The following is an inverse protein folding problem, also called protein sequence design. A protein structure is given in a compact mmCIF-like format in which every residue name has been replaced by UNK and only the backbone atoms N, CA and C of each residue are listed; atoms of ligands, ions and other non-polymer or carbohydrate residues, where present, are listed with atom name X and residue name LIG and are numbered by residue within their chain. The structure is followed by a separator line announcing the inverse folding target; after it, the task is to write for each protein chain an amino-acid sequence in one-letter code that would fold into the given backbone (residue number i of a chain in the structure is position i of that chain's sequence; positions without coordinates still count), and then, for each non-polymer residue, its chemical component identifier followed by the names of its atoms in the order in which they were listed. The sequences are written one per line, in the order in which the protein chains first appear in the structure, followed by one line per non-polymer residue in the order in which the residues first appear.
data_IF_046702362994
#
_entry.id   IF_046702362994
#
_cell.length_a   1.000
_cell.length_b   1.000
_cell.length_c   1.000
_cell.angle_alpha   90.00
_cell.angle_beta   90.00
_cell.angle_gamma   90.00
#
_symmetry.space_group_name_H-M   'P 1'
#
loop_
_entity.id
_entity.type
_entity.pdbx_description
1 polymer ?
#
# COMPACT_ATOMS: atom_id res chain seq x y z
N UNK A 1 -1.97 -12.62 -3.42
CA UNK A 1 -1.20 -13.67 -4.69
C UNK A 1 -0.03 -12.75 -5.41
N UNK A 2 0.80 -13.58 -6.13
CA UNK A 2 1.72 -13.33 -6.87
C UNK A 2 1.14 -12.69 -7.75
N UNK A 3 2.44 -11.99 -8.91
CA UNK A 3 1.67 -11.43 -10.07
C UNK A 3 1.35 -12.41 -11.00
N UNK A 4 1.85 -13.67 -10.89
CA UNK A 4 2.10 -13.82 -11.96
C UNK A 4 0.54 -14.96 -11.99
N UNK A 5 -0.06 -14.73 -11.07
CA UNK A 5 -1.45 -15.18 -11.42
C UNK A 5 -2.15 -13.63 -11.39
N UNK A 6 -2.17 -13.07 -12.39
CA UNK A 6 -2.97 -12.02 -12.85
C UNK A 6 -2.80 -11.44 -14.23
N UNK A 7 -3.73 -11.55 -14.89
CA UNK A 7 -4.12 -10.89 -16.13
C UNK A 7 -3.93 -9.86 -16.75
N UNK A 8 -4.48 -8.72 -15.34
CA UNK A 8 -5.34 -7.89 -15.59
C UNK A 8 -4.72 -6.51 -16.04
N UNK A 9 -2.89 -6.97 -15.98
CA UNK A 9 -2.53 -5.68 -16.80
C UNK A 9 -2.23 -6.09 -18.18
N UNK A 10 -2.77 -6.96 -18.92
CA UNK A 10 -3.15 -6.88 -20.39
C UNK A 10 -4.16 -6.30 -20.77
N UNK A 11 -3.80 -5.39 -21.78
CA UNK A 11 -4.84 -4.60 -22.48
C UNK A 11 -5.84 -4.92 -22.97
N UNK A 12 -7.23 -4.49 -22.32
CA UNK A 12 -8.64 -5.03 -22.90
C UNK A 12 -8.68 -6.57 -22.13
N UNK A 13 -8.10 -6.97 -20.91
CA UNK A 13 -8.64 -8.19 -20.07
C UNK A 13 -8.97 -7.01 -18.71
N UNK A 14 -10.24 -7.48 -17.90
CA UNK A 14 -11.15 -7.38 -17.16
C UNK A 14 -11.24 -8.28 -16.12
N UNK A 15 -11.09 -8.13 -15.06
CA UNK A 15 -11.88 -8.76 -14.42
C UNK A 15 -12.89 -10.25 -14.24
N UNK A 16 -13.64 -10.13 -15.16
CA UNK A 16 -14.17 -10.65 -16.18
C UNK A 16 -13.36 -11.85 -17.14
N UNK A 17 -12.98 -11.33 -17.53
CA UNK A 17 -12.08 -12.10 -18.72
C UNK A 17 -11.27 -13.29 -17.64
N UNK A 18 -10.06 -12.49 -16.85
CA UNK A 18 -9.12 -12.81 -16.24
C UNK A 18 -9.83 -14.18 -14.81
N UNK A 19 -11.11 -13.56 -14.40
CA UNK A 19 -11.97 -14.93 -13.63
C UNK A 19 -12.19 -16.32 -14.81
N UNK A 20 -12.51 -15.76 -16.33
CA UNK A 20 -13.20 -17.53 -16.89
C UNK A 20 -11.51 -18.22 -17.01
N UNK A 21 -10.39 -17.45 -17.39
CA UNK A 21 -9.31 -18.03 -17.53
C UNK A 21 -8.87 -18.85 -16.17
N UNK A 22 -9.43 -18.51 -15.24
CA UNK A 22 -8.91 -19.33 -13.61
C UNK A 22 -9.90 -20.19 -13.70
N UNK A 23 -11.25 -19.70 -14.53
CA UNK A 23 -12.12 -20.98 -13.84
C UNK A 23 -11.94 -22.33 -15.25
N UNK A 24 -10.88 -21.89 -16.29
CA UNK A 24 -10.39 -22.83 -17.16
C UNK A 24 -9.27 -23.47 -16.87
N UNK A 25 -8.67 -23.16 -15.50
CA UNK A 25 -7.55 -23.75 -15.01
C UNK A 25 -6.31 -22.55 -15.51
N UNK A 26 -5.87 -21.79 -15.82
CA UNK A 26 -5.12 -20.90 -16.76
C UNK A 26 -4.92 -19.87 -15.39
N UNK A 27 -4.40 -20.66 -13.80
CA UNK A 27 -3.92 -19.41 -12.98
C UNK A 27 -2.80 -18.75 -12.76
N UNK A 28 -2.05 -19.23 -14.04
CA UNK A 28 -0.70 -18.43 -13.50
C UNK A 28 -0.39 -18.40 -15.12
N UNK A 29 0.73 -17.22 -15.68
CA UNK A 29 1.05 -16.89 -16.88
C UNK A 29 1.43 -18.21 -17.29
N UNK A 30 2.41 -19.34 -17.32
CA UNK A 30 3.02 -20.20 -17.60
C UNK A 30 1.89 -21.36 -18.29
N UNK A 31 0.51 -21.22 -17.87
CA UNK A 31 -0.51 -22.12 -18.24
C UNK A 31 -1.38 -21.06 -19.60
N UNK A 32 -1.11 -20.43 -19.89
CA UNK A 32 -1.73 -19.39 -20.64
C UNK A 32 -1.53 -19.77 -22.28
N UNK A 33 -2.39 -20.45 -22.95
CA UNK A 33 -2.31 -20.70 -24.15
C UNK A 33 -3.10 -19.92 -25.32
N UNK A 34 -3.24 -19.89 -26.80
CA UNK A 34 -3.89 -18.99 -27.40
C UNK A 34 -4.83 -19.50 -27.44
N UNK A 35 -5.40 -20.84 -27.41
CA UNK A 35 -6.40 -21.40 -27.74
C UNK A 35 -7.64 -21.30 -26.40
N UNK A 36 -7.42 -20.36 -24.98
CA UNK A 36 -8.14 -20.72 -24.43
C UNK A 36 -9.54 -20.00 -24.67
N UNK A 37 -10.70 -20.48 -24.04
CA UNK A 37 -12.05 -19.70 -24.57
C UNK A 37 -12.36 -18.42 -24.30
N UNK A 38 -12.85 -18.31 -25.27
CA UNK A 38 -13.78 -16.71 -25.07
C UNK A 38 -12.05 -15.79 -25.04
N UNK A 39 -11.09 -16.05 -25.85
CA UNK A 39 -10.08 -15.21 -25.88
C UNK A 39 -9.97 -15.34 -27.41
N UNK A 40 -10.22 -14.09 -28.09
CA UNK A 40 -10.15 -13.75 -29.31
C UNK A 40 -8.25 -13.81 -29.88
N UNK A 41 -7.58 -13.69 -30.93
CA UNK A 41 -6.82 -13.37 -31.51
C UNK A 41 -5.82 -12.16 -30.97
N UNK A 42 -6.12 -11.18 -30.71
CA UNK A 42 -5.77 -9.58 -31.08
C UNK A 42 -5.63 -9.90 -29.03
N UNK A 43 -6.75 -10.70 -28.41
CA UNK A 43 -6.39 -10.38 -26.98
C UNK A 43 -5.68 -11.44 -26.54
N UNK A 44 -5.30 -12.14 -26.81
CA UNK A 44 -4.14 -13.16 -27.00
C UNK A 44 -2.90 -13.00 -26.93
N UNK A 45 -2.47 -11.92 -28.27
CA UNK A 45 -1.57 -11.44 -28.75
C UNK A 45 -1.02 -10.46 -27.21
N UNK A 46 -2.16 -9.50 -26.74
CA UNK A 46 -1.72 -8.41 -25.55
C UNK A 46 -1.35 -9.22 -23.96
N UNK A 47 -2.06 -10.53 -24.25
CA UNK A 47 -1.95 -11.28 -22.87
C UNK A 47 -0.23 -11.60 -22.90
N UNK A 48 -0.03 -12.29 -24.02
CA UNK A 48 1.14 -12.76 -23.84
C UNK A 48 2.54 -11.26 -24.19
N UNK A 49 2.22 -10.82 -24.80
CA UNK A 49 2.70 -8.98 -24.57
C UNK A 49 3.28 -8.75 -23.21
N UNK A 50 1.93 -8.80 -22.55
CA UNK A 50 1.67 -8.49 -20.99
C UNK A 50 2.28 -9.23 -19.97
N UNK A 51 2.55 -10.59 -20.31
CA UNK A 51 3.58 -11.84 -20.06
C UNK A 51 4.81 -11.71 -20.06
N UNK A 52 5.03 -11.49 -21.28
CA UNK A 52 6.36 -11.03 -21.94
C UNK A 52 7.51 -9.74 -21.13
N UNK A 53 6.16 -8.79 -21.22
CA UNK A 53 6.92 -7.69 -20.43
C UNK A 53 6.93 -7.91 -19.25
N UNK A 54 5.96 -8.61 -18.38
CA UNK A 54 5.78 -8.66 -16.62
C UNK A 54 6.89 -9.97 -16.31
N UNK A 55 7.29 -10.72 -17.04
CA UNK A 55 8.68 -11.83 -16.70
C UNK A 55 10.01 -11.25 -16.51
N UNK A 56 10.08 -9.36 -17.42
CA UNK A 56 11.35 -8.93 -17.58
C UNK A 56 11.32 -7.78 -16.35
N UNK A 57 9.95 -7.57 -15.68
CA UNK A 57 10.02 -6.53 -15.21
C UNK A 57 10.32 -7.29 -13.70
N UNK A 58 9.62 -8.29 -13.90
CA UNK A 58 9.80 -9.18 -12.14
C UNK A 58 11.39 -9.53 -12.19
N UNK A 59 12.01 -9.93 -12.90
CA UNK A 59 13.60 -10.04 -13.17
C UNK A 59 14.58 -8.71 -13.01
N UNK A 60 13.80 -7.78 -13.38
CA UNK A 60 14.37 -6.26 -12.90
C UNK A 60 13.97 -5.74 -11.85
N UNK A 61 13.07 -6.35 -11.13
CA UNK A 61 12.10 -5.89 -9.91
C UNK A 61 11.87 -3.99 -10.13
N UNK A 62 11.03 -4.16 -11.14
CA UNK A 62 10.62 -2.81 -11.76
C UNK A 62 9.06 -2.83 -11.19
N UNK A 63 8.25 -2.50 -10.28
CA UNK A 63 7.10 -2.35 -9.52
C UNK A 63 6.44 -1.29 -10.77
N UNK A 64 6.98 -0.26 -11.58
CA UNK A 64 6.44 0.77 -12.44
C UNK A 64 5.99 0.39 -13.43
N UNK A 65 6.15 -1.06 -13.95
CA UNK A 65 5.86 -1.63 -14.92
C UNK A 65 4.03 -1.80 -14.64
N UNK A 66 4.04 -3.01 -13.67
CA UNK A 66 2.90 -3.30 -12.99
C UNK A 66 2.05 -1.94 -12.57
N UNK A 67 2.51 -0.87 -11.98
CA UNK A 67 1.79 -0.07 -11.42
C UNK A 67 1.36 0.89 -12.61
N UNK A 68 1.78 0.62 -13.70
CA UNK A 68 0.85 1.24 -15.25
C UNK A 68 0.48 0.63 -15.58
N UNK A 69 0.27 -1.03 -15.68
CA UNK A 69 -0.45 -1.65 -16.62
C UNK A 69 -1.76 -2.27 -15.60
N UNK A 70 -2.01 -1.79 -14.46
CA UNK A 70 -2.68 -2.35 -13.67
C UNK A 70 -3.87 -0.87 -13.01
N UNK A 71 -5.33 -1.88 -13.32
CA UNK A 71 -6.53 -0.37 -12.84
C UNK A 71 -5.78 -0.23 -11.17
N UNK A 72 -5.82 0.87 -11.18
CA UNK A 72 -5.84 1.52 -9.67
C UNK A 72 -6.34 0.40 -8.54
N UNK A 73 -7.51 0.34 -8.68
CA UNK A 73 -8.47 -0.85 -7.81
C UNK A 73 -7.71 -2.13 -7.68
N UNK A 74 -6.98 -2.58 -8.45
CA UNK A 74 -6.18 -3.50 -8.17
C UNK A 74 -4.58 -3.63 -7.49
N UNK A 75 -3.71 -2.55 -7.21
CA UNK A 75 -2.57 -2.31 -7.07
C UNK A 75 -2.42 -3.17 -5.58
N UNK A 76 -3.30 -3.44 -4.94
CA UNK A 76 -3.04 -4.50 -4.33
C UNK A 76 -2.31 -5.75 -4.33
N UNK A 77 -2.13 -6.21 -5.42
CA UNK A 77 -1.90 -7.37 -6.20
C UNK A 77 0.05 -7.24 -6.22
N UNK A 78 0.27 -5.88 -6.27
CA UNK A 78 1.77 -5.61 -6.50
C UNK A 78 2.25 -6.45 -4.85
N UNK A 79 1.71 -6.02 -3.68
CA UNK A 79 2.60 -6.43 -2.49
C UNK A 79 2.94 -7.89 -2.46
N UNK A 80 2.40 -8.82 -2.49
CA UNK A 80 2.97 -9.82 -2.25
C UNK A 80 4.37 -10.36 -3.57
N UNK A 81 4.71 -10.17 -4.67
CA UNK A 81 5.50 -9.95 -5.45
C UNK A 81 6.28 -8.85 -4.73
N UNK A 82 6.03 -7.55 -4.59
CA UNK A 82 7.40 -6.43 -4.29
C UNK A 82 7.13 -5.97 -2.53
N UNK A 83 6.87 -7.24 -1.92
CA UNK A 83 6.84 -6.61 -0.47
C UNK A 83 8.33 -6.34 -0.06
N UNK A 84 8.86 -6.99 -0.20
CA UNK A 84 10.02 -6.19 0.07
C UNK A 84 11.22 -5.03 -0.33
N UNK A 85 10.27 -4.44 -0.85
CA UNK A 85 10.67 -2.95 -1.57
C UNK A 85 9.24 -1.64 -0.94
N UNK A 86 8.27 -2.56 -0.37
CA UNK A 86 7.13 -1.57 0.60
C UNK A 86 7.85 -0.91 1.54
N UNK A 87 7.71 0.17 1.16
CA UNK A 87 7.77 1.78 2.48
C UNK A 87 5.99 1.41 2.69
N UNK A 88 6.03 1.90 4.01
CA UNK A 88 4.34 2.44 5.14
C UNK A 88 5.25 3.33 5.18
N UNK A 89 4.00 3.78 5.14
CA UNK A 89 4.08 5.46 6.09
C UNK A 89 2.57 6.37 6.30
N UNK A 90 3.49 6.93 7.60
CA UNK A 90 2.26 7.84 7.92
C UNK A 90 2.50 8.99 8.42
N UNK A 91 1.95 10.19 8.36
CA UNK A 91 1.90 11.51 9.19
C UNK A 91 0.80 11.96 10.14
N UNK A 92 1.92 12.72 11.11
CA UNK A 92 0.61 13.06 11.80
C UNK A 92 0.87 14.69 11.32
N UNK A 93 0.04 15.79 11.56
CA UNK A 93 0.03 16.86 11.44
C UNK A 93 -0.86 17.76 12.52
N UNK A 94 -0.99 19.26 12.37
CA UNK A 94 -1.49 19.79 13.70
C UNK A 94 -3.00 20.18 12.59
N UNK A 95 -3.62 19.90 11.93
CA UNK A 95 -4.85 19.74 11.69
C UNK A 95 -5.24 19.10 10.01
N UNK A 96 -6.44 19.09 9.14
CA UNK A 96 -6.80 18.23 8.57
C UNK A 96 -6.42 19.15 7.16
N UNK A 97 -6.17 20.75 6.97
CA UNK A 97 -6.16 21.89 6.02
C UNK A 97 -5.00 21.57 5.53
N UNK A 98 -4.28 21.14 4.41
CA UNK A 98 -2.66 21.33 3.78
C UNK A 98 -2.72 22.85 3.97
N UNK A 99 -3.15 23.86 3.48
CA UNK A 99 -2.49 25.09 3.41
C UNK A 99 -2.39 25.98 4.92
N UNK A 100 -2.86 25.55 6.21
CA UNK A 100 -3.00 26.10 7.19
C UNK A 100 -2.61 24.87 8.13
N UNK A 101 -2.09 23.68 8.23
CA UNK A 101 -1.59 23.31 8.93
C UNK A 101 -0.11 22.44 8.47
N UNK A 102 0.72 22.21 9.56
CA UNK A 102 1.52 21.55 9.41
C UNK A 102 2.16 20.18 9.78
N UNK A 103 2.93 19.21 8.74
CA UNK A 103 3.29 18.13 9.15
C UNK A 103 4.17 18.09 10.98
N UNK A 104 4.35 17.49 11.67
CA UNK A 104 4.82 17.39 12.61
C UNK A 104 5.35 16.08 12.95
N UNK A 105 5.06 14.85 12.49
CA UNK A 105 6.34 13.68 12.57
C UNK A 105 5.95 13.00 11.33
N UNK A 106 6.85 12.25 10.73
CA UNK A 106 6.77 10.91 9.27
C UNK A 106 7.11 10.28 9.64
N UNK A 107 6.41 8.82 9.93
CA UNK A 107 7.06 7.66 9.82
C UNK A 107 7.17 6.95 8.84
N UNK A 108 7.83 5.53 8.62
CA UNK A 108 8.51 5.03 7.61
C UNK A 108 8.57 3.47 8.38
N UNK A 109 7.98 2.80 7.87
CA UNK A 109 7.97 1.02 8.33
C UNK A 109 8.95 0.34 6.76
N UNK A 110 10.00 -0.02 6.78
CA UNK A 110 10.55 -0.60 5.73
C UNK A 110 11.70 -2.01 6.36
N UNK A 111 11.52 -2.95 6.07
CA UNK A 111 12.49 -4.27 6.12
C UNK A 111 12.51 -4.50 8.10
N UNK A 112 11.26 -4.20 8.75
CA UNK A 112 11.15 -4.24 9.96
C UNK A 112 11.77 -3.30 10.76
N UNK A 113 12.06 -2.61 10.24
CA UNK A 113 12.82 -0.95 11.02
C UNK A 113 11.88 -0.23 10.75
N UNK A 114 11.59 0.73 11.90
CA UNK A 114 10.84 2.45 11.96
C UNK A 114 11.43 3.24 12.11
N UNK A 115 11.41 4.23 11.19
CA UNK A 115 12.28 5.69 11.60
C UNK A 115 11.38 6.40 11.55
N UNK A 116 11.22 7.26 12.81
CA UNK A 116 10.46 8.87 12.57
C UNK A 116 10.85 9.98 12.24
N UNK A 117 10.60 11.37 11.35
CA UNK A 117 11.47 11.90 11.30
C UNK A 117 10.20 12.82 12.05
N UNK A 118 11.06 13.98 12.18
CA UNK A 118 10.36 15.33 13.51
C UNK A 118 10.61 16.53 13.33
N UNK A 119 9.80 17.58 13.05
CA UNK A 119 9.32 18.59 12.68
C UNK A 119 10.08 19.61 13.76
N UNK A 120 11.16 20.73 13.81
CA UNK A 120 12.15 21.30 14.19
C UNK A 120 13.83 19.97 14.63
N UNK A 121 13.37 19.10 14.31
CA UNK A 121 14.99 18.12 14.26
C UNK A 121 15.47 17.75 12.79
N UNK A 122 15.00 16.84 12.34
CA UNK A 122 15.16 16.32 10.94
C UNK A 122 14.23 16.00 10.01
N UNK A 123 13.15 16.44 10.51
CA UNK A 123 11.86 16.17 9.51
C UNK A 123 12.26 17.67 8.44
N UNK A 124 13.01 16.92 7.40
CA UNK A 124 13.43 17.78 6.01
C UNK A 124 13.12 17.33 4.84
N UNK A 125 12.85 18.29 3.93
CA UNK A 125 12.70 18.06 2.29
C UNK A 125 13.88 16.98 2.30
N UNK A 126 15.13 16.74 2.18
CA UNK A 126 16.85 16.12 2.03
C UNK A 126 16.22 14.92 2.91
N UNK A 127 15.97 15.44 4.30
CA UNK A 127 15.88 13.53 4.81
C UNK A 127 14.44 13.12 3.89
N UNK A 128 13.52 13.47 3.62
CA UNK A 128 12.37 12.81 3.35
C UNK A 128 12.78 12.20 1.99
N UNK A 129 13.21 12.42 1.07
CA UNK A 129 13.58 12.54 -0.17
C UNK A 129 14.85 11.15 -0.11
N UNK A 130 15.33 11.51 0.88
CA UNK A 130 16.58 9.76 1.34
C UNK A 130 15.68 8.58 2.00
N UNK A 131 14.53 9.35 2.70
CA UNK A 131 13.83 7.94 3.27
C UNK A 131 13.02 7.14 2.01
N UNK A 132 12.44 8.06 1.23
CA UNK A 132 11.56 7.57 -0.11
C UNK A 132 13.00 6.57 -0.84
N UNK A 133 13.78 7.04 -1.49
CA UNK A 133 14.91 6.86 -2.16
C UNK A 133 15.28 5.85 -2.65
N UNK A 134 14.79 4.70 -2.13
CA UNK A 134 15.22 2.79 -1.80
C UNK A 134 13.27 2.25 -1.97
N UNK A 135 12.35 2.94 -1.91
CA UNK A 135 10.97 2.68 -1.83
C UNK A 135 11.06 2.55 -3.45
N UNK A 136 10.65 1.09 -3.34
CA UNK A 136 9.98 0.39 -4.55
C UNK A 136 8.41 0.43 -4.50
N UNK A 137 7.75 0.07 -3.47
CA UNK A 137 5.78 0.63 -3.49
C UNK A 137 5.78 1.27 -2.23
N UNK A 138 5.18 2.09 -2.23
CA UNK A 138 4.14 3.32 -1.08
C UNK A 138 3.34 2.41 -0.74
N UNK A 139 3.09 2.09 0.55
CA UNK A 139 1.54 2.02 1.14
C UNK A 139 1.36 2.87 2.47
N UNK A 140 0.15 3.38 2.08
CA UNK A 140 -0.75 3.98 3.47
C UNK A 140 -2.19 3.92 3.75
N UNK A 141 -2.61 4.23 5.07
CA UNK A 141 -3.79 3.97 4.92
C UNK A 141 -4.41 5.46 4.90
N UNK A 142 -5.25 5.83 3.30
CA UNK A 142 -6.31 7.05 3.19
C UNK A 142 -4.82 7.85 2.53
N UNK A 143 -3.59 7.68 2.21
CA UNK A 143 -2.32 8.74 2.04
C UNK A 143 -2.31 9.62 0.68
N UNK A 144 -3.56 8.34 -0.13
CA UNK A 144 -3.12 9.45 -1.53
C UNK A 144 -4.06 10.62 -1.58
N UNK A 145 -4.96 10.40 -0.43
CA UNK A 145 -5.59 11.93 0.11
C UNK A 145 -5.64 12.47 0.73
N UNK A 146 -4.36 12.37 2.01
CA UNK A 146 -4.07 12.97 2.71
C UNK A 146 -2.40 13.28 2.76
N UNK A 147 -2.01 12.05 2.75
CA UNK A 147 -0.11 12.41 3.22
C UNK A 147 0.73 12.52 2.23
N UNK A 148 0.42 11.64 1.05
CA UNK A 148 1.06 12.28 0.31
C UNK A 148 0.85 14.06 -0.99
N UNK A 149 -0.45 14.06 -0.65
CA UNK A 149 -0.64 16.18 -1.03
C UNK A 149 -0.10 16.53 0.32
N UNK A 150 -0.05 16.08 1.40
CA UNK A 150 0.79 16.92 2.61
C UNK A 150 1.63 17.53 2.38
N UNK A 151 2.61 15.74 2.27
CA UNK A 151 4.16 16.18 2.20
C UNK A 151 4.48 16.92 0.51
N UNK A 152 4.02 16.90 0.02
CA UNK A 152 3.74 17.89 -1.48
C UNK A 152 3.94 19.32 -1.48
N UNK A 153 2.51 19.32 -0.44
CA UNK A 153 2.31 20.90 -0.50
C UNK A 153 3.67 21.58 0.70
N UNK A 154 3.80 21.03 2.18
CA UNK A 154 4.63 21.33 2.74
C UNK A 154 6.14 21.38 2.81
N UNK A 155 6.73 20.17 1.79
CA UNK A 155 7.96 20.13 1.59
C UNK A 155 8.61 19.99 0.35
N UNK A 156 7.80 20.17 -0.85
CA UNK A 156 7.66 20.17 -2.79
C UNK A 156 8.23 18.87 -3.29
N UNK A 157 8.07 17.74 -2.16
CA UNK A 157 8.63 16.26 -2.80
C UNK A 157 7.38 15.98 -3.67
N UNK A 158 7.62 14.97 -4.45
CA UNK A 158 7.02 14.20 -5.57
C UNK A 158 6.88 12.96 -5.40
N UNK A 159 6.38 12.15 -4.46
CA UNK A 159 5.82 10.86 -4.53
C UNK A 159 5.44 9.83 -5.74
N UNK A 160 6.42 10.25 -6.70
CA UNK A 160 5.53 9.33 -7.79
C UNK A 160 5.84 7.65 -8.35
N UNK A 161 5.83 6.99 -7.11
CA UNK A 161 5.90 5.82 -6.66
C UNK A 161 4.70 4.79 -7.10
N UNK A 162 5.20 3.74 -7.20
CA UNK A 162 3.71 2.80 -6.85
C UNK A 162 3.04 2.86 -5.52
N UNK A 163 2.01 2.84 -5.83
CA UNK A 163 1.35 3.13 -4.13
C UNK A 163 -0.45 2.55 -4.42
N UNK A 164 0.11 1.95 -2.62
CA UNK A 164 -1.22 1.04 -2.42
C UNK A 164 -1.91 1.71 -1.05
N UNK A 165 -2.74 1.90 -1.05
CA UNK A 165 -3.94 2.74 -0.40
C UNK A 165 -4.69 1.60 0.37
N UNK A 166 -4.43 1.71 1.64
CA UNK A 166 -5.20 0.67 2.24
C UNK A 166 -6.64 0.52 2.23
N UNK A 167 -7.36 1.90 2.79
CA UNK A 167 -8.77 2.77 3.11
C UNK A 167 -9.78 1.99 1.66
N UNK A 168 -9.19 2.32 0.23
CA UNK A 168 -9.86 1.90 -0.42
C UNK A 168 -10.40 0.13 -0.95
N UNK A 169 -8.43 -0.43 -0.39
CA UNK A 169 -8.81 -1.85 -0.59
C UNK A 169 -9.36 -2.59 0.38
N UNK A 170 -9.32 -2.33 1.72
CA UNK A 170 -9.83 -3.01 3.12
C UNK A 170 -11.53 -2.62 2.60
N UNK A 171 -12.02 -1.57 1.83
CA UNK A 171 -13.60 -1.71 1.45
C UNK A 171 -14.29 -2.86 0.70
N UNK A 172 -12.81 -3.14 -0.12
CA UNK A 172 -13.22 -4.31 -0.89
C UNK A 172 -13.65 -5.80 -0.38
N UNK A 173 -13.32 -5.97 0.63
CA UNK A 173 -13.49 -7.25 1.88
C UNK A 173 -14.71 -6.48 3.10
N UNK A 174 -15.07 -5.48 2.78
CA UNK A 174 -16.07 -4.89 3.75
C UNK A 174 -16.13 -4.33 4.81
N UNK A 175 -14.39 -4.14 5.21
CA UNK A 175 -13.81 -3.27 6.45
C UNK A 175 -14.10 -1.97 6.05
N UNK A 176 -14.63 -0.89 7.00
CA UNK A 176 -14.56 0.81 6.72
C UNK A 176 -14.32 0.94 8.29
N UNK A 177 -14.22 2.78 7.50
CA UNK A 177 -13.77 3.74 8.90
C UNK A 177 -12.14 4.09 8.59
N UNK A 178 -11.80 4.69 9.82
CA UNK A 178 -10.28 4.83 9.92
C UNK A 178 -9.26 3.87 10.01
N UNK A 179 -7.89 3.48 10.36
CA UNK A 179 -7.10 2.58 10.41
C UNK A 179 -7.72 1.81 11.98
N UNK A 180 -7.50 2.74 12.78
CA UNK A 180 -8.03 1.98 14.55
C UNK A 180 -9.34 1.09 14.31
N UNK A 181 -10.60 1.54 13.37
CA UNK A 181 -11.62 0.52 13.34
C UNK A 181 -11.17 -0.59 12.24
N UNK A 182 -10.37 -0.68 11.20
CA UNK A 182 -9.73 -1.87 10.39
C UNK A 182 -9.23 -3.16 11.87
N UNK A 183 -8.41 -2.47 12.43
CA UNK A 183 -7.39 -3.05 13.03
C UNK A 183 -8.09 -3.65 14.19
N UNK A 184 -9.54 -2.78 15.00
CA UNK A 184 -10.14 -3.71 15.59
C UNK A 184 -10.56 -5.04 15.03
N UNK A 185 -11.41 -4.57 14.05
CA UNK A 185 -12.03 -5.66 13.32
C UNK A 185 -11.44 -7.06 12.97
N UNK A 186 -9.94 -6.64 12.74
CA UNK A 186 -8.86 -7.70 12.01
C UNK A 186 -8.25 -8.25 13.41
N UNK A 187 -8.76 -7.58 14.95
CA UNK A 187 -7.93 -8.29 16.03
C UNK A 187 -6.49 -7.81 16.25
N UNK A 188 -6.41 -6.80 15.51
CA UNK A 188 -4.65 -5.56 15.29
C UNK A 188 -4.63 -5.07 16.81
N UNK A 189 -4.02 -5.48 17.95
CA UNK A 189 -4.04 -4.95 19.22
C UNK A 189 -3.56 -3.56 19.08
N UNK A 190 -3.44 -2.05 19.47
CA UNK A 190 -2.75 -1.15 19.96
C UNK A 190 -2.31 -1.30 21.26
N UNK A 191 -0.97 -0.35 21.70
CA UNK A 191 -0.35 -0.15 22.57
C UNK A 191 -0.90 1.30 23.41
N UNK A 192 -1.43 1.96 21.84
CA UNK A 192 -1.96 3.72 22.61
C UNK A 192 -3.90 3.41 22.14
N UNK A 193 -4.16 3.11 22.49
CA UNK A 193 -6.00 2.60 21.92
C UNK A 193 -6.41 4.02 22.25
N UNK A 194 -6.39 5.04 23.50
CA UNK A 194 -6.54 6.09 23.60
C UNK A 194 -6.09 7.54 23.24
N UNK A 195 -4.86 7.27 21.91
CA UNK A 195 -4.76 8.16 21.28
C UNK A 195 -5.16 7.97 19.66
N UNK A 196 -5.83 9.52 19.44
CA UNK A 196 -6.54 9.21 18.31
C UNK A 196 -5.88 10.32 17.49
N UNK A 197 -6.35 11.08 16.28
CA UNK A 197 -5.37 12.14 15.27
C UNK A 197 -6.14 13.15 16.51
N UNK A 198 -6.98 13.63 17.07
CA UNK A 198 -7.01 14.65 17.83
C UNK A 198 -6.52 14.95 19.05
N UNK A 199 -6.09 13.74 19.53
CA UNK A 199 -5.21 13.66 20.58
C UNK A 199 -3.82 13.60 19.87
N UNK A 200 -2.93 13.40 18.97
CA UNK A 200 -1.79 13.49 17.96
C UNK A 200 -1.54 15.29 17.99
N UNK A 201 -3.01 15.87 17.34
CA UNK A 201 -2.74 17.44 17.42
C UNK A 201 -2.22 18.02 19.06
N UNK A 202 -2.92 17.55 20.18
CA UNK A 202 -2.98 17.82 21.35
C UNK A 202 -1.57 17.74 22.16
N UNK A 203 -0.96 16.43 21.77
CA UNK A 203 0.13 16.64 21.97
C UNK A 203 1.37 16.99 21.34
N UNK A 204 1.81 17.18 19.86
CA UNK A 204 2.16 18.26 19.63
C UNK A 204 2.37 20.07 20.11
N UNK A 205 0.72 20.06 20.43
CA UNK A 205 0.81 21.47 21.19
C UNK A 205 0.85 21.05 22.56
N UNK A 206 1.18 20.23 22.85
CA UNK A 206 1.60 20.10 24.80
C UNK A 206 3.21 20.14 24.06
N UNK A 207 3.93 19.43 23.49
CA UNK A 207 5.49 19.60 23.11
C UNK A 207 5.97 20.87 23.05
N UNK A 208 5.40 21.69 22.07
CA UNK A 208 5.62 22.87 21.99
C UNK A 208 5.58 23.96 23.09
N UNK A 209 4.74 23.45 23.83
CA UNK A 209 4.66 24.02 25.32
C UNK A 209 5.75 23.65 26.47
N UNK A 210 6.51 22.58 26.59
CA UNK A 210 7.70 21.89 26.98
C UNK A 210 7.17 20.72 27.84
N UNK A 211 6.10 20.10 27.45
CA UNK A 211 5.14 19.12 28.11
C UNK A 211 6.40 18.04 27.93
N UNK A 212 7.10 17.53 29.06
CA UNK A 212 7.64 16.13 28.81
C UNK A 212 6.46 14.98 28.88
N UNK A 213 7.41 14.47 27.68
CA UNK A 213 6.94 12.98 27.06
C UNK A 213 6.01 13.37 26.36
N UNK A 214 5.30 14.18 26.20
CA UNK A 214 4.45 14.60 24.73
C UNK A 214 5.08 13.98 23.66
N UNK A 215 5.99 14.65 23.15
CA UNK A 215 6.54 13.69 21.73
C UNK A 215 6.68 12.76 21.01
N UNK A 216 7.46 12.11 22.81
CA UNK A 216 7.81 10.47 22.70
C UNK A 216 6.53 9.97 22.45
N UNK A 217 5.32 9.89 23.42
CA UNK A 217 3.79 9.36 23.21
C UNK A 217 3.23 9.75 21.87
N UNK A 218 3.96 10.80 20.95
CA UNK A 218 3.26 11.60 19.63
C UNK A 218 4.02 10.38 18.68
N UNK A 219 5.14 10.22 18.69
CA UNK A 219 6.00 9.02 17.57
C UNK A 219 5.70 8.16 18.20
N UNK A 220 5.50 7.52 19.62
CA UNK A 220 5.43 6.22 19.28
C UNK A 220 3.63 5.72 19.02
N UNK A 221 2.74 6.96 18.81
CA UNK A 221 1.37 6.87 18.09
C UNK A 221 1.85 6.73 16.79
N UNK A 222 2.21 7.39 16.05
CA UNK A 222 2.65 7.63 14.70
C UNK A 222 3.58 6.23 14.14
N UNK A 223 4.46 5.94 15.07
CA UNK A 223 4.94 4.50 15.17
C UNK A 223 4.03 3.21 14.62
N UNK A 224 3.36 3.55 15.89
CA UNK A 224 2.23 2.32 15.92
C UNK A 224 1.42 2.35 14.73
N UNK A 225 0.99 3.68 14.64
CA UNK A 225 -0.09 3.47 13.18
C UNK A 225 0.51 3.12 12.00
N UNK A 226 1.55 3.32 11.53
CA UNK A 226 3.03 3.01 10.03
C UNK A 226 2.81 1.10 10.36
N UNK A 227 3.01 0.62 11.50
CA UNK A 227 3.50 -0.86 11.43
C UNK A 227 2.58 -1.48 11.66
N UNK A 228 1.38 -1.11 12.24
CA UNK A 228 0.32 -1.87 12.41
C UNK A 228 -0.55 -2.03 10.77
N UNK A 229 -0.14 -1.27 9.94
CA UNK A 229 -0.25 -1.06 8.69
C UNK A 229 0.16 -2.51 7.78
N UNK A 230 1.35 -3.32 8.36
CA UNK A 230 1.98 -4.59 8.28
C UNK A 230 0.71 -5.96 7.71
N UNK A 231 0.36 -5.67 9.26
CA UNK A 231 -0.50 -6.96 9.12
C UNK A 231 -1.86 -6.83 8.63
N UNK A 232 -2.31 -5.26 8.99
CA UNK A 232 -3.49 -4.82 7.74
C UNK A 232 -3.18 -5.68 6.74
N UNK A 233 -2.16 -5.26 5.81
CA UNK A 233 -1.93 -5.17 4.31
C UNK A 233 -2.06 -6.47 4.21
N UNK A 234 -1.06 -7.48 4.73
CA UNK A 234 -1.07 -9.11 4.58
C UNK A 234 -2.56 -9.93 4.75
N UNK A 235 -3.23 -9.18 5.87
CA UNK A 235 -4.79 -9.83 6.34
C UNK A 235 -5.62 -9.86 4.76
N UNK A 236 -5.47 -8.26 4.44
CA UNK A 236 -6.03 -7.67 3.57
C UNK A 236 -5.83 -8.33 1.97
N UNK A 237 -4.78 -8.83 1.97
CA UNK A 237 -4.50 -9.44 0.77
C UNK A 237 -4.80 -10.94 0.48
N UNK A 238 -4.73 -11.53 1.74
CA UNK A 238 -4.89 -12.82 2.25
C UNK A 238 -6.62 -13.07 1.99
N UNK A 239 -7.49 -12.41 2.15
CA UNK A 239 -8.24 -12.25 2.01
C UNK A 239 -9.46 -12.20 0.60
N UNK A 240 -8.60 -11.01 0.22
CA UNK A 240 -8.60 -10.76 -1.24
C UNK A 240 -8.69 -12.12 -2.21
N UNK A 241 -7.12 -12.76 -2.14
CA UNK A 241 -7.17 -14.02 -2.75
C UNK A 241 -7.78 -15.05 -2.52
N UNK A 242 -8.21 -15.14 -1.28
CA UNK A 242 -9.79 -16.47 -0.89
C UNK A 242 -10.50 -16.23 -1.80
N UNK A 243 -11.02 -14.77 -1.64
CA UNK A 243 -12.03 -14.38 -2.22
C UNK A 243 -12.02 -14.39 -4.34
N UNK A 244 -10.91 -14.58 -4.54
CA UNK A 244 -10.90 -14.12 -6.48
C UNK A 244 -10.31 -15.69 -6.95
N UNK A 245 -9.60 -16.37 -6.27
CA UNK A 245 -9.00 -17.60 -6.72
C UNK A 245 -9.88 -18.51 -6.57
N UNK A 246 -10.33 -19.80 -7.39
CA UNK A 246 -11.04 -20.85 -8.00
C UNK A 246 -10.35 -21.99 -6.32
N UNK A 247 -10.90 -22.36 -5.39
CA UNK A 247 -10.53 -23.53 -4.69
C UNK A 247 -9.13 -23.96 -4.87
N UNK A 248 -9.06 -24.41 -6.03
CA UNK A 248 -7.52 -25.35 -6.31
C UNK A 248 -6.39 -24.66 -7.23
N UNK A 249 -6.62 -23.18 -6.79
CA UNK A 249 -5.59 -22.08 -7.44
C UNK A 249 -5.25 -21.28 -6.38
N UNK A 250 -5.37 -21.92 -5.28
CA UNK A 250 -4.93 -21.56 -4.00
C UNK A 250 -3.75 -21.86 -3.41
N UNK A 251 -2.63 -20.95 -3.39
CA UNK A 251 -1.51 -21.33 -2.55
C UNK A 251 -1.85 -22.51 -1.36
N UNK A 252 -1.16 -23.41 -0.99
CA UNK A 252 -0.90 -24.48 0.28
C UNK A 252 -0.93 -23.42 1.47
N UNK A 253 -1.62 -22.84 2.23
CA UNK A 253 -1.38 -22.53 3.48
C UNK A 253 -0.18 -23.49 4.41
N UNK A 254 1.10 -23.05 4.07
CA UNK A 254 2.24 -23.47 5.27
C UNK A 254 1.98 -22.81 6.72
#
# INVERSE_FOLDING_TARGET
MRIERSFLGAEGVGETIERRLWEQGVTHWEEFDRACEGVGPTRAERIESFIEGGRRAIDADDVSYFDRAFPTGARWRLYESFREQACFFDIETTGLDQRSSVVTTVSLHRDGETETLVRGDDLTRESLEAAFEDAGLLVTFNGARFDVPFLREAFGIDLDHPHIDLMPTCRKIGLSGGLSAVEHELGIGRELPDVDGREAVRLWREHERGADGALERLIEYNREDTENMVPVMETVVDRLDRELLPAGARPDAD
#
